data_IF_186933177228
#
_entry.id   IF_186933177228
#
_cell.length_a   1.000
_cell.length_b   1.000
_cell.length_c   1.000
_cell.angle_alpha   90.00
_cell.angle_beta   90.00
_cell.angle_gamma   90.00
#
_symmetry.space_group_name_H-M   'P 1'
#
loop_
_entity.id
_entity.type
_entity.pdbx_description
1 polymer ?
#
# COMPACT_ATOMS: atom_id res chain seq x y z
N UNK A 1 5.75 -8.87 -3.61
CA UNK A 1 4.65 -8.73 -4.60
C UNK A 1 3.31 -9.42 -3.85
N UNK A 2 2.45 -9.00 -4.28
CA UNK A 2 0.43 -10.35 -3.28
C UNK A 2 0.42 -11.03 -4.72
N UNK A 3 0.12 -11.97 -4.45
CA UNK A 3 -0.50 -13.12 -5.83
C UNK A 3 -2.30 -12.93 -5.47
N UNK A 4 -2.54 -13.23 -4.43
CA UNK A 4 -3.95 -13.25 -3.87
C UNK A 4 -4.35 -12.61 -2.43
N UNK A 5 -5.59 -12.32 -2.48
CA UNK A 5 -5.87 -12.11 -1.09
C UNK A 5 -7.44 -12.48 -0.64
N UNK A 6 -7.34 -13.12 0.51
CA UNK A 6 -8.58 -13.25 1.07
C UNK A 6 -9.10 -12.39 1.91
N UNK A 7 -10.59 -12.29 2.12
CA UNK A 7 -11.27 -10.99 2.96
C UNK A 7 -12.37 -11.93 3.36
N UNK A 8 -12.64 -12.12 4.97
CA UNK A 8 -13.96 -12.50 5.34
C UNK A 8 -14.36 -11.48 6.47
N UNK A 9 -15.83 -11.19 6.30
CA UNK A 9 -16.49 -10.38 7.13
C UNK A 9 -15.95 -9.45 7.58
N UNK A 10 -16.00 -8.46 6.92
CA UNK A 10 -15.04 -7.06 6.83
C UNK A 10 -15.70 -5.89 6.25
N UNK A 11 -16.71 -5.01 6.56
CA UNK A 11 -17.53 -4.11 6.98
C UNK A 11 -19.06 -4.21 5.43
N UNK A 12 -18.71 -4.14 4.33
CA UNK A 12 -19.43 -5.00 3.32
C UNK A 12 -19.00 -6.04 2.54
N UNK A 13 -18.15 -6.69 3.06
CA UNK A 13 -16.87 -8.03 2.41
C UNK A 13 -17.86 -8.95 2.93
N UNK A 14 -18.39 -9.65 2.58
CA UNK A 14 -18.57 -11.15 3.36
C UNK A 14 -17.40 -11.93 3.62
N UNK A 15 -17.37 -12.66 1.94
CA UNK A 15 -16.07 -13.52 1.65
C UNK A 15 -15.66 -12.66 -0.01
N UNK A 16 -14.62 -12.74 -0.09
CA UNK A 16 -13.86 -11.94 -1.53
C UNK A 16 -12.58 -12.39 -1.23
N UNK A 17 -12.26 -12.96 -3.01
CA UNK A 17 -10.83 -13.28 -3.14
C UNK A 17 -10.59 -12.44 -4.07
N UNK A 18 -9.38 -11.82 -3.66
CA UNK A 18 -9.01 -10.67 -4.85
C UNK A 18 -7.78 -11.40 -5.32
N UNK A 19 -7.71 -11.75 -6.55
CA UNK A 19 -6.69 -12.60 -6.99
C UNK A 19 -5.56 -11.40 -8.12
N UNK A 20 -4.41 -11.45 -8.12
CA UNK A 20 -3.39 -10.42 -8.99
C UNK A 20 -3.01 -11.51 -10.09
N UNK A 21 -2.90 -12.61 -10.31
CA UNK A 21 -2.46 -13.37 -11.36
C UNK A 21 -2.50 -12.90 -12.80
N UNK A 22 -1.74 -13.12 -13.09
CA UNK A 22 -1.51 -12.71 -14.74
C UNK A 22 -2.36 -13.82 -15.78
N UNK A 23 -3.54 -13.88 -16.29
CA UNK A 23 -4.69 -14.66 -16.41
C UNK A 23 -4.34 -15.16 -17.81
N UNK A 24 -3.75 -14.37 -19.25
CA UNK A 24 -3.30 -14.35 -20.32
C UNK A 24 -2.72 -15.48 -20.41
N UNK A 25 -1.99 -16.06 -19.40
CA UNK A 25 -1.31 -17.42 -19.44
C UNK A 25 0.03 -17.76 -20.47
N UNK A 26 -0.18 -17.58 -21.68
CA UNK A 26 1.37 -16.98 -22.09
C UNK A 26 1.56 -15.57 -22.56
N UNK A 27 3.33 -15.54 -22.39
CA UNK A 27 3.63 -14.28 -22.44
C UNK A 27 3.85 -13.15 -23.97
N UNK A 28 3.62 -11.90 -23.80
CA UNK A 28 3.58 -11.24 -24.85
C UNK A 28 4.68 -11.70 -26.28
N UNK A 29 4.64 -12.01 -27.24
CA UNK A 29 5.55 -12.05 -28.38
C UNK A 29 6.89 -10.96 -27.85
N UNK A 30 8.01 -11.06 -27.81
CA UNK A 30 9.39 -10.46 -28.03
C UNK A 30 9.28 -9.22 -26.18
N UNK A 31 8.12 -9.90 -25.05
CA UNK A 31 8.33 -9.07 -23.70
C UNK A 31 9.88 -9.01 -22.98
N UNK A 32 10.40 -9.72 -23.86
CA UNK A 32 11.54 -9.35 -23.19
C UNK A 32 12.49 -8.43 -23.63
N UNK A 33 12.31 -7.79 -24.84
CA UNK A 33 12.90 -6.70 -25.79
C UNK A 33 11.99 -5.63 -25.32
N UNK A 34 10.91 -6.22 -24.90
CA UNK A 34 9.64 -4.55 -24.76
C UNK A 34 10.18 -4.06 -23.64
N UNK A 35 10.32 -2.34 -23.38
CA UNK A 35 10.18 -1.75 -22.09
C UNK A 35 9.15 -1.57 -20.97
N UNK A 36 8.40 -2.20 -21.67
CA UNK A 36 6.59 -2.45 -20.81
C UNK A 36 6.38 -3.57 -20.23
N UNK A 37 6.57 -3.51 -18.66
CA UNK A 37 6.26 -4.98 -18.28
C UNK A 37 4.58 -5.00 -18.15
N UNK A 38 4.88 -6.15 -18.60
CA UNK A 38 3.44 -7.15 -19.00
C UNK A 38 2.72 -8.18 -17.78
N UNK A 39 3.68 -8.52 -16.94
CA UNK A 39 4.06 -8.61 -15.90
C UNK A 39 4.79 -9.20 -14.91
N UNK A 40 4.80 -9.47 -13.92
CA UNK A 40 6.10 -10.08 -12.76
C UNK A 40 6.19 -11.00 -12.66
N UNK A 41 7.57 -11.49 -12.67
CA UNK A 41 7.33 -12.76 -12.67
C UNK A 41 8.76 -13.07 -11.51
N UNK A 42 7.78 -13.73 -10.39
CA UNK A 42 8.51 -13.85 -8.95
C UNK A 42 9.20 -14.96 -8.81
N UNK A 43 8.85 -15.73 -9.83
CA UNK A 43 10.23 -17.46 -10.21
C UNK A 43 9.60 -17.97 -11.65
N UNK A 44 10.82 -18.71 -11.99
CA UNK A 44 10.93 -19.19 -13.58
C UNK A 44 9.34 -19.80 -13.54
N UNK A 45 8.37 -20.19 -12.83
CA UNK A 45 7.20 -20.47 -13.38
C UNK A 45 6.11 -19.55 -14.31
N UNK A 46 5.54 -19.90 -14.80
CA UNK A 46 4.72 -18.98 -15.71
C UNK A 46 3.25 -19.01 -14.92
N UNK A 47 2.99 -20.19 -14.29
CA UNK A 47 1.40 -19.52 -13.10
C UNK A 47 1.63 -18.92 -12.28
N UNK A 48 2.90 -18.17 -11.60
CA UNK A 48 3.10 -17.74 -10.77
C UNK A 48 3.04 -16.13 -11.10
N UNK A 49 2.91 -15.71 -12.59
CA UNK A 49 2.87 -14.79 -12.93
C UNK A 49 2.01 -13.80 -12.11
N UNK A 50 2.21 -12.44 -11.99
CA UNK A 50 1.11 -11.37 -11.43
C UNK A 50 1.27 -10.51 -12.08
N UNK A 51 0.11 -9.59 -11.94
CA UNK A 51 0.21 -8.02 -12.68
C UNK A 51 0.99 -7.07 -11.97
N UNK A 52 2.21 -6.51 -12.49
CA UNK A 52 2.74 -4.95 -11.63
C UNK A 52 1.53 -3.76 -11.72
N UNK A 53 0.35 -3.91 -12.51
CA UNK A 53 -0.70 -2.47 -12.25
C UNK A 53 -1.87 -3.61 -11.91
N UNK A 54 -2.73 -3.44 -10.36
CA UNK A 54 -4.20 -3.84 -10.80
C UNK A 54 -4.88 -2.27 -10.15
N UNK A 55 -5.80 -1.83 -11.05
CA UNK A 55 -6.80 -1.07 -11.11
C UNK A 55 -8.21 -1.40 -11.31
N UNK A 56 -8.56 -0.99 -9.69
CA UNK A 56 -9.93 -1.27 -9.29
C UNK A 56 -11.00 -0.31 -9.47
N UNK A 57 -11.97 -0.73 -10.22
CA UNK A 57 -12.97 0.23 -10.82
C UNK A 57 -14.33 -0.18 -9.92
N UNK A 58 -15.70 0.40 -9.91
CA UNK A 58 -16.61 -0.24 -9.60
C UNK A 58 -17.79 1.69 -9.07
N UNK A 59 -19.15 1.33 -8.82
CA UNK A 59 -19.72 2.37 -8.26
C UNK A 59 -19.61 2.86 -7.01
N UNK A 60 -19.53 3.95 -7.21
CA UNK A 60 -20.04 4.54 -5.28
C UNK A 60 -20.43 3.65 -4.46
N UNK A 61 -19.96 3.37 -3.37
CA UNK A 61 -20.33 2.08 -1.74
C UNK A 61 -19.85 0.56 -2.37
N UNK A 62 -19.32 0.69 -3.78
CA UNK A 62 -19.22 -0.73 -3.92
C UNK A 62 -18.85 -1.74 -3.12
N UNK A 63 -17.73 -0.84 -2.72
CA UNK A 63 -16.75 -1.49 -1.49
C UNK A 63 -14.95 -1.39 -1.78
N UNK A 64 -15.25 -0.66 -2.39
CA UNK A 64 -13.56 -0.63 -3.30
C UNK A 64 -12.70 0.19 -1.76
N UNK A 65 -13.06 0.92 -1.20
CA UNK A 65 -12.57 1.69 0.10
C UNK A 65 -12.26 0.53 0.83
N UNK A 66 -13.21 -0.14 1.05
CA UNK A 66 -13.25 -1.37 2.22
C UNK A 66 -11.98 -2.60 2.00
N UNK A 67 -11.46 -2.31 0.86
CA UNK A 67 -10.71 -3.56 0.40
C UNK A 67 -9.23 -2.81 0.45
N UNK A 68 -9.24 -1.92 0.45
CA UNK A 68 -7.85 -0.95 0.79
C UNK A 68 -7.80 -1.18 2.19
N UNK A 69 -8.89 -0.22 2.91
CA UNK A 69 -8.91 -0.41 4.73
C UNK A 69 -8.61 -1.37 5.03
N UNK A 70 -8.93 -2.59 4.47
CA UNK A 70 -8.58 -3.49 5.53
C UNK A 70 -6.74 -3.91 4.92
N UNK A 71 -6.18 -3.94 4.05
CA UNK A 71 -4.85 -3.96 4.36
C UNK A 71 -4.24 -2.99 5.33
N UNK A 72 -4.94 -1.91 5.20
CA UNK A 72 -4.33 -0.83 6.03
C UNK A 72 -4.52 -1.59 7.54
N UNK A 73 -6.01 -1.88 8.16
CA UNK A 73 -6.21 -2.36 9.13
C UNK A 73 -4.72 -3.52 9.34
N UNK A 74 -4.69 -4.77 8.76
CA UNK A 74 -3.86 -5.95 9.43
C UNK A 74 -2.09 -5.63 9.07
N UNK A 75 -1.70 -4.30 8.65
CA UNK A 75 -0.96 -3.71 7.97
C UNK A 75 -0.55 -3.29 10.03
N UNK A 76 -0.91 -2.33 10.34
CA UNK A 76 -1.46 -2.14 11.69
C UNK A 76 -1.44 -3.20 12.62
N UNK A 77 -2.05 -4.31 12.92
CA UNK A 77 -2.50 -5.46 13.30
C UNK A 77 -0.99 -6.10 13.42
N UNK A 78 -0.19 -6.37 12.34
CA UNK A 78 1.00 -6.99 13.08
C UNK A 78 1.64 -6.12 13.06
N UNK A 79 1.95 -4.71 12.84
CA UNK A 79 2.84 -4.01 13.59
C UNK A 79 2.68 -3.91 15.27
N UNK A 80 1.26 -3.57 15.31
CA UNK A 80 1.31 -2.79 16.98
C UNK A 80 0.42 -3.94 17.34
N UNK A 81 -0.03 -4.90 17.18
CA UNK A 81 -0.89 -5.60 18.11
C UNK A 81 -2.15 -5.23 17.72
N UNK A 82 -3.06 -6.12 17.87
CA UNK A 82 -4.79 -5.92 18.78
C UNK A 82 -5.19 -4.78 19.86
N UNK A 83 -5.06 -3.51 19.59
CA UNK A 83 -5.31 -2.97 20.80
C UNK A 83 -6.38 -3.19 21.42
N UNK A 84 -6.62 -3.21 22.92
CA UNK A 84 -7.98 -3.22 23.67
C UNK A 84 -8.82 -2.28 22.90
N UNK A 85 -9.18 -0.78 22.55
CA UNK A 85 -9.84 -0.21 21.76
C UNK A 85 -9.84 -0.32 20.16
N UNK A 86 -9.14 -1.31 19.72
CA UNK A 86 -8.79 -1.27 18.25
C UNK A 86 -10.35 -1.81 17.72
N UNK A 87 -10.97 -0.73 16.50
CA UNK A 87 -12.02 -0.91 15.68
C UNK A 87 -12.14 -2.21 15.18
N UNK A 88 -12.68 -3.32 15.57
CA UNK A 88 -13.35 -4.35 14.98
C UNK A 88 -14.94 -3.78 13.86
N UNK A 89 -14.60 -4.26 12.87
CA UNK A 89 -15.05 -3.82 11.60
C UNK A 89 -16.13 -5.01 10.93
N UNK A 90 -16.64 -5.57 11.48
CA UNK A 90 -17.22 -6.81 10.75
C UNK A 90 -18.26 -6.76 9.64
N UNK A 91 -18.72 -7.20 9.02
CA UNK A 91 -20.10 -7.12 8.07
C UNK A 91 -21.43 -7.23 8.66
N UNK A 92 -22.00 -5.80 8.69
CA UNK A 92 -23.18 -5.99 9.45
C UNK A 92 -24.45 -6.08 8.66
N UNK A 93 -24.15 -6.41 7.36
CA UNK A 93 -25.49 -6.95 6.40
C UNK A 93 -25.58 -8.20 6.22
N UNK A 94 -25.01 -9.29 7.16
CA UNK A 94 -25.23 -10.38 7.22
C UNK A 94 -24.97 -10.74 8.70
N UNK A 95 -25.66 -12.10 9.21
CA UNK A 95 -25.00 -12.04 10.58
C UNK A 95 -23.77 -13.81 10.20
N UNK A 96 -22.85 -12.94 10.31
CA UNK A 96 -21.63 -13.96 10.22
C UNK A 96 -20.82 -14.32 11.64
N UNK A 97 -20.08 -14.77 11.71
CA UNK A 97 -19.41 -15.60 12.86
C UNK A 97 -18.35 -14.09 13.42
N UNK A 98 -18.14 -14.32 14.72
CA UNK A 98 -17.74 -12.95 15.34
C UNK A 98 -16.05 -12.47 15.02
N UNK A 99 -15.74 -12.85 13.92
CA UNK A 99 -14.30 -13.04 13.13
C UNK A 99 -14.16 -12.31 11.99
N UNK A 100 -13.30 -11.74 11.37
CA UNK A 100 -12.42 -11.04 9.97
C UNK A 100 -11.51 -11.93 10.28
N UNK A 101 -11.25 -12.60 8.92
CA UNK A 101 -10.52 -13.85 8.48
C UNK A 101 -9.67 -12.55 7.29
N UNK A 102 -7.95 -13.10 7.41
CA UNK A 102 -7.29 -11.85 5.59
C UNK A 102 -6.23 -13.19 6.03
N UNK A 103 -6.33 -13.78 4.63
CA UNK A 103 -5.31 -14.69 4.17
C UNK A 103 -4.70 -13.81 2.62
N UNK A 104 -3.35 -13.69 3.04
CA UNK A 104 -2.46 -13.11 1.95
C UNK A 104 -1.10 -14.18 1.77
N UNK A 105 -1.42 -14.41 0.04
CA UNK A 105 -0.56 -15.08 -0.99
C UNK A 105 0.22 -13.97 -1.46
N UNK A 106 1.92 -14.21 -1.05
CA UNK A 106 2.63 -13.47 -2.09
C UNK A 106 4.00 -14.01 -2.52
N UNK A 107 5.04 -13.33 -2.95
CA UNK A 107 6.16 -13.87 -3.00
C UNK A 107 7.19 -12.81 -2.47
N UNK A 108 8.07 -13.75 -1.66
CA UNK A 108 10.04 -12.81 -1.60
C UNK A 108 10.83 -13.58 -1.62
N UNK A 109 11.72 -13.15 -2.56
CA UNK A 109 12.86 -14.10 -3.28
C UNK A 109 12.87 -15.12 -3.83
N UNK A 110 11.69 -15.50 -4.72
CA UNK A 110 11.24 -16.17 -5.54
C UNK A 110 10.19 -17.67 -5.08
N UNK A 111 10.15 -17.74 -3.72
CA UNK A 111 9.44 -18.35 -2.56
C UNK A 111 8.09 -17.77 -2.28
N UNK A 112 7.14 -18.48 -2.17
CA UNK A 112 5.84 -18.61 -2.15
C UNK A 112 5.35 -18.38 -0.53
N UNK A 113 4.82 -17.39 -0.23
CA UNK A 113 3.95 -17.39 1.40
C UNK A 113 2.41 -17.20 1.22
N UNK A 114 2.53 -18.20 2.38
CA UNK A 114 0.74 -17.93 3.19
C UNK A 114 0.71 -17.15 4.26
N UNK A 115 0.52 -15.96 4.37
CA UNK A 115 0.03 -15.73 5.96
C UNK A 115 -1.74 -15.61 5.99
N UNK A 116 -2.20 -16.03 7.08
CA UNK A 116 -3.44 -15.67 7.29
C UNK A 116 -3.71 -15.41 9.14
N UNK A 117 -4.18 -14.61 9.12
CA UNK A 117 -4.92 -14.11 10.31
C UNK A 117 -6.24 -13.79 10.38
N UNK A 118 -6.82 -14.06 11.64
CA UNK A 118 -8.13 -13.84 12.46
C UNK A 118 -8.38 -13.03 13.35
N UNK A 119 -8.84 -12.48 13.83
CA UNK A 119 -9.27 -11.52 15.18
C UNK A 119 -10.59 -10.88 14.75
N UNK A 120 -11.10 -11.16 16.16
CA UNK A 120 -12.54 -10.31 16.73
C UNK A 120 -12.34 -8.98 17.74
N UNK A 121 -13.04 -8.41 18.09
CA UNK A 121 -13.24 -7.29 19.28
C UNK A 121 -12.25 -7.58 20.39
N UNK A 122 -12.00 -8.66 20.29
CA UNK A 122 -11.20 -9.07 21.26
C UNK A 122 -9.92 -9.35 21.19
N UNK A 123 -9.86 -10.15 20.51
CA UNK A 123 -8.63 -11.02 20.34
C UNK A 123 -7.99 -11.58 19.19
N UNK A 124 -6.66 -12.03 18.80
CA UNK A 124 -6.29 -12.66 17.63
C UNK A 124 -6.92 -14.21 17.81
N UNK A 125 -7.63 -14.90 17.12
CA UNK A 125 -8.47 -16.00 16.95
C UNK A 125 -7.43 -17.02 16.22
N UNK A 126 -7.01 -16.32 15.50
CA UNK A 126 -6.21 -17.76 14.38
C UNK A 126 -4.83 -16.99 13.60
N UNK A 127 -3.86 -17.35 13.94
CA UNK A 127 -2.53 -16.56 13.11
C UNK A 127 -1.73 -18.11 12.81
N UNK A 128 -1.28 -17.83 11.35
CA UNK A 128 -0.42 -18.77 10.88
C UNK A 128 0.58 -18.42 9.76
N UNK A 129 1.37 -18.85 9.12
CA UNK A 129 2.37 -19.00 8.30
C UNK A 129 2.68 -19.83 7.43
N UNK A 130 3.01 -20.19 6.11
CA UNK A 130 3.16 -21.13 5.50
C UNK A 130 4.51 -20.57 4.14
N UNK A 131 5.28 -21.44 4.43
CA UNK A 131 6.28 -21.69 3.07
C UNK A 131 6.03 -22.69 2.06
N UNK A 132 5.67 -21.95 0.91
CA UNK A 132 5.75 -23.35 -0.10
C UNK A 132 4.88 -24.98 0.15
N UNK A 133 3.99 -23.94 0.83
CA UNK A 133 2.45 -25.22 1.08
C UNK A 133 3.38 -25.93 2.66
N UNK A 134 4.27 -25.54 3.16
CA UNK A 134 4.54 -26.35 4.12
C UNK A 134 4.38 -25.33 5.52
N UNK A 135 3.80 -25.82 6.43
CA UNK A 135 3.87 -25.07 7.49
C UNK A 135 5.15 -24.59 8.57
N UNK A 136 4.91 -23.46 8.74
CA UNK A 136 5.76 -22.45 9.51
C UNK A 136 5.12 -22.41 11.17
N UNK A 137 4.37 -22.02 10.88
CA UNK A 137 3.75 -22.07 12.40
C UNK A 137 1.95 -21.61 12.13
N UNK A 138 1.15 -22.46 13.34
CA UNK A 138 0.13 -22.07 12.97
C UNK A 138 -0.68 -21.63 14.73
N UNK A 139 -0.69 -20.97 15.36
CA UNK A 139 -2.07 -20.60 16.30
C UNK A 139 -3.58 -20.87 16.14
N UNK A 140 -4.52 -21.19 16.98
CA UNK A 140 -5.57 -20.98 16.99
C UNK A 140 -6.24 -20.83 18.60
N UNK A 141 -7.01 -21.30 18.28
CA UNK A 141 -8.01 -20.96 20.16
C UNK A 141 -7.16 -22.24 20.87
N UNK A 142 -7.10 -23.35 20.21
CA UNK A 142 -7.36 -24.80 20.73
C UNK A 142 -5.58 -25.35 20.54
N UNK A 143 -5.09 -24.87 19.45
CA UNK A 143 -3.64 -25.25 19.58
C UNK A 143 -2.25 -24.14 19.20
N UNK A 144 -1.81 -24.31 19.60
CA UNK A 144 -0.51 -23.91 18.87
C UNK A 144 0.80 -24.80 18.25
N UNK A 145 0.82 -24.74 16.83
CA UNK A 145 2.09 -25.35 16.44
C UNK A 145 3.59 -24.75 15.47
N UNK A 146 4.81 -24.99 16.54
CA UNK A 146 5.74 -23.88 15.86
C UNK A 146 6.84 -25.47 15.45
N UNK A 147 6.30 -26.47 15.16
CA UNK A 147 7.59 -27.36 14.28
C UNK A 147 7.97 -26.73 13.43
N UNK A 148 7.23 -26.08 12.61
CA UNK A 148 8.11 -25.58 10.98
C UNK A 148 9.32 -24.44 11.36
N UNK A 149 9.47 -23.71 12.43
CA UNK A 149 10.32 -23.02 13.16
C UNK A 149 10.98 -23.57 14.03
N UNK A 150 11.64 -24.87 14.74
CA UNK A 150 12.61 -25.46 16.06
C UNK A 150 13.71 -25.10 15.19
N UNK A 151 14.90 -25.03 16.13
CA UNK A 151 16.24 -24.79 15.87
C UNK A 151 16.98 -25.88 16.97
N UNK A 152 18.28 -26.47 17.25
CA UNK A 152 19.00 -26.96 17.82
C UNK A 152 18.84 -25.66 18.99
N UNK A 153 19.25 -24.91 18.53
CA UNK A 153 19.12 -23.04 19.90
C UNK A 153 17.63 -22.98 20.46
N UNK A 154 16.78 -23.37 19.55
CA UNK A 154 15.37 -23.05 19.99
C UNK A 154 14.46 -24.03 19.97
N UNK A 155 13.80 -25.13 20.93
CA UNK A 155 13.38 -25.96 21.26
C UNK A 155 11.57 -25.67 21.70
N UNK A 156 10.76 -26.48 21.00
CA UNK A 156 8.94 -25.64 21.15
C UNK A 156 9.33 -25.26 22.83
N UNK A 157 9.62 -26.10 23.87
CA UNK A 157 9.51 -24.99 25.19
C UNK A 157 10.03 -23.86 25.08
N UNK A 158 10.66 -23.51 24.58
CA UNK A 158 11.31 -22.05 24.68
C UNK A 158 10.45 -20.64 23.38
N UNK A 159 9.80 -21.31 22.13
CA UNK A 159 8.78 -20.65 21.56
C UNK A 159 7.91 -20.57 22.32
N UNK A 160 7.20 -22.04 22.92
CA UNK A 160 6.05 -21.43 23.48
C UNK A 160 5.45 -20.59 24.81
N UNK A 161 7.12 -20.55 25.70
CA UNK A 161 7.64 -19.44 26.48
C UNK A 161 7.10 -17.83 26.00
N UNK A 162 7.99 -18.03 24.95
CA UNK A 162 7.63 -16.66 24.16
C UNK A 162 6.39 -15.92 23.50
N UNK A 163 5.60 -17.17 22.85
CA UNK A 163 4.44 -17.14 22.87
C UNK A 163 3.46 -16.46 24.01
N UNK A 164 3.99 -17.23 24.72
CA UNK A 164 2.86 -17.19 26.01
C UNK A 164 3.13 -15.43 26.97
N UNK A 165 4.13 -15.19 26.73
CA UNK A 165 5.12 -14.02 27.32
C UNK A 165 4.94 -12.11 26.75
N UNK A 166 4.96 -12.90 25.09
CA UNK A 166 4.75 -11.72 24.81
C UNK A 166 3.46 -11.49 23.67
N UNK A 167 3.16 -12.43 23.34
CA UNK A 167 1.69 -12.52 23.05
C UNK A 167 0.28 -12.20 23.47
N UNK A 168 0.63 -12.87 24.64
CA UNK A 168 -0.74 -13.07 25.26
C UNK A 168 -1.08 -11.91 26.55
N UNK A 169 -2.11 -11.57 26.55
CA UNK A 169 -2.69 -10.96 27.84
C UNK A 169 -3.40 -11.40 28.61
N UNK A 170 -3.56 -11.14 29.90
CA UNK A 170 -5.23 -11.56 30.61
C UNK A 170 -5.91 -10.06 30.94
N UNK A 171 -6.97 -10.12 29.86
CA UNK A 171 -8.34 -9.04 29.87
C UNK A 171 -9.62 -9.63 30.48
N UNK A 172 -10.23 -9.14 31.33
CA UNK A 172 -11.54 -9.39 30.97
C UNK A 172 -11.52 -10.82 31.59
N UNK A 173 -10.93 -11.19 32.43
CA UNK A 173 -10.69 -13.04 32.79
C UNK A 173 -10.27 -13.83 32.32
N UNK A 174 -10.37 -13.43 30.57
CA UNK A 174 -9.49 -14.24 29.93
C UNK A 174 -8.82 -13.94 29.36
N UNK A 175 -8.01 -15.19 29.06
CA UNK A 175 -6.50 -15.10 28.36
C UNK A 175 -6.25 -14.19 26.56
N UNK A 176 -6.06 -13.58 26.32
CA UNK A 176 -6.46 -12.95 24.97
C UNK A 176 -5.32 -12.86 24.46
N UNK A 177 -5.25 -13.48 22.93
CA UNK A 177 -3.63 -13.19 22.00
C UNK A 177 -3.94 -11.73 21.14
N UNK A 178 -2.79 -11.12 22.04
CA UNK A 178 -3.35 -9.35 21.29
C UNK A 178 -1.94 -8.68 20.68
N UNK A 179 -0.66 -9.62 20.74
CA UNK A 179 0.36 -9.24 20.19
C UNK A 179 0.04 -10.37 18.58
N UNK A 180 0.71 -10.12 17.19
CA UNK A 180 0.92 -11.16 16.49
C UNK A 180 2.33 -12.26 16.73
N UNK A 181 2.31 -13.16 16.80
CA UNK A 181 3.61 -14.24 17.12
C UNK A 181 4.58 -13.97 15.87
N UNK A 182 4.35 -13.37 14.68
CA UNK A 182 5.13 -13.29 14.05
C UNK A 182 5.89 -11.61 14.26
N UNK A 183 5.48 -10.99 14.92
CA UNK A 183 5.70 -9.83 15.40
C UNK A 183 6.75 -9.99 16.63
N UNK A 184 6.04 -11.01 17.74
CA UNK A 184 6.78 -10.96 18.98
C UNK A 184 8.18 -11.76 18.46
N UNK A 185 8.58 -12.45 17.45
CA UNK A 185 9.09 -13.32 17.00
C UNK A 185 10.56 -12.65 16.81
N UNK A 186 10.22 -11.60 15.86
CA UNK A 186 11.16 -10.59 15.29
C UNK A 186 11.77 -10.02 16.15
N UNK A 187 11.12 -9.31 17.09
CA UNK A 187 11.45 -8.52 18.58
C UNK A 187 12.15 -9.23 18.95
N UNK A 188 12.03 -10.12 19.51
CA UNK A 188 12.39 -11.06 20.85
C UNK A 188 13.14 -12.37 20.17
N UNK A 189 12.97 -12.66 19.29
CA UNK A 189 13.81 -14.09 18.46
C UNK A 189 14.42 -13.47 16.88
N UNK A 190 15.21 -12.69 16.98
CA UNK A 190 15.16 -12.16 15.21
C UNK A 190 16.24 -13.49 14.86
N UNK A 191 17.05 -14.41 15.24
CA UNK A 191 17.73 -15.59 14.92
C UNK A 191 16.86 -16.69 14.51
N UNK A 192 15.71 -16.60 15.22
CA UNK A 192 15.05 -18.26 15.18
C UNK A 192 14.98 -18.77 13.70
N UNK A 193 14.59 -17.88 12.79
CA UNK A 193 13.91 -17.88 11.37
C UNK A 193 13.69 -16.61 10.53
N UNK A 194 14.86 -16.81 10.06
CA UNK A 194 15.06 -15.84 8.73
C UNK A 194 13.92 -15.70 7.82
N UNK A 195 13.09 -16.59 7.51
CA UNK A 195 11.65 -16.07 6.61
C UNK A 195 10.57 -15.30 7.75
N UNK A 196 10.62 -15.47 8.90
CA UNK A 196 9.53 -15.20 9.82
C UNK A 196 10.09 -13.73 9.73
N UNK A 197 11.25 -13.62 9.79
CA UNK A 197 11.63 -12.15 9.62
C UNK A 197 11.53 -11.44 8.34
N UNK A 198 11.98 -12.12 7.50
CA UNK A 198 11.43 -11.67 5.76
C UNK A 198 10.34 -11.52 5.54
N UNK A 199 9.30 -12.28 5.88
CA UNK A 199 8.02 -11.97 5.85
C UNK A 199 7.17 -10.81 6.80
N UNK A 200 7.81 -10.70 8.18
CA UNK A 200 7.53 -9.39 8.98
C UNK A 200 7.95 -8.03 8.11
N UNK A 201 9.17 -7.96 7.57
CA UNK A 201 9.69 -7.16 6.84
C UNK A 201 8.46 -6.43 5.78
N UNK A 202 8.41 -7.47 5.16
CA UNK A 202 7.64 -7.48 3.54
C UNK A 202 6.46 -7.10 3.89
N UNK A 203 5.66 -7.64 4.99
CA UNK A 203 4.42 -7.08 5.91
C UNK A 203 4.20 -5.57 6.24
N UNK A 204 5.46 -5.20 6.84
CA UNK A 204 5.42 -3.86 7.35
C UNK A 204 6.24 -2.95 7.25
N UNK A 205 7.26 -3.16 5.92
CA UNK A 205 7.95 -2.31 5.79
C UNK A 205 8.00 -1.74 3.95
N UNK A 206 7.61 -3.07 3.21
CA UNK A 206 7.62 -3.43 1.64
C UNK A 206 6.14 -3.07 1.15
N UNK A 207 5.23 -3.07 2.23
CA UNK A 207 3.70 -2.54 1.63
C UNK A 207 3.46 -1.22 2.21
N UNK A 208 3.31 -0.27 1.40
CA UNK A 208 2.62 1.32 1.73
C UNK A 208 1.27 1.07 1.22
N UNK A 209 0.46 1.48 2.54
CA UNK A 209 -1.26 1.64 1.68
C UNK A 209 -1.43 3.13 1.95
N UNK A 210 -1.95 3.65 1.14
CA UNK A 210 -2.57 5.40 1.09
C UNK A 210 -3.72 5.39 0.93
N UNK A 211 -5.02 5.43 1.89
CA UNK A 211 -6.20 5.47 2.20
C UNK A 211 -6.49 7.04 1.60
N UNK A 212 -6.01 7.90 1.14
CA UNK A 212 -5.75 9.32 0.69
C UNK A 212 -4.86 9.32 -0.35
N UNK A 213 -5.31 9.76 -1.36
CA UNK A 213 -4.15 9.81 -2.20
C UNK A 213 -3.55 11.78 -1.89
N UNK A 214 -4.22 12.11 -1.09
CA UNK A 214 -3.43 13.76 -0.63
C UNK A 214 -2.33 13.74 0.06
N UNK A 215 -1.03 13.25 -0.50
CA UNK A 215 -0.27 13.00 0.11
C UNK A 215 0.90 14.65 0.43
N UNK A 216 1.10 14.68 1.17
CA UNK A 216 1.82 16.05 1.43
C UNK A 216 3.02 15.58 0.76
N UNK A 217 3.80 16.43 -0.36
CA UNK A 217 4.98 16.37 -0.64
C UNK A 217 6.18 16.14 -0.24
N UNK A 218 6.49 16.80 0.99
CA UNK A 218 7.54 16.03 2.12
C UNK A 218 7.89 15.00 2.42
N UNK A 219 6.19 14.31 2.43
CA UNK A 219 6.18 13.02 3.30
C UNK A 219 6.64 12.33 1.98
N UNK A 220 6.65 12.10 1.07
CA UNK A 220 7.42 11.20 -0.51
C UNK A 220 8.71 11.77 -0.12
N UNK A 221 9.33 13.24 -0.40
CA UNK A 221 10.28 13.19 -0.61
C UNK A 221 10.99 12.58 1.66
N UNK A 222 10.72 12.76 1.97
CA UNK A 222 11.51 12.22 3.59
C UNK A 222 11.25 10.72 3.34
N UNK A 223 10.36 10.02 3.03
CA UNK A 223 9.97 8.71 2.76
C UNK A 223 11.32 8.28 1.78
N UNK A 224 11.42 8.34 0.81
CA UNK A 224 12.16 8.34 -0.25
C UNK A 224 13.62 8.26 0.37
N UNK A 225 13.92 9.86 1.03
CA UNK A 225 15.12 9.94 1.83
C UNK A 225 15.83 8.56 2.61
N UNK A 226 14.54 8.39 3.64
CA UNK A 226 14.98 7.07 4.98
C UNK A 226 15.45 5.82 4.02
N UNK A 227 14.52 5.90 2.60
CA UNK A 227 15.04 4.36 2.13
C UNK A 227 15.86 4.31 1.82
N UNK A 228 17.08 5.70 1.23
CA UNK A 228 18.44 5.33 0.60
C UNK A 228 19.17 5.08 1.36
N UNK A 229 19.88 4.44 0.85
CA UNK A 229 21.31 4.45 1.64
C UNK A 229 22.31 5.51 3.01
N UNK A 230 21.95 6.59 1.50
CA UNK A 230 22.85 7.61 2.08
C UNK A 230 22.01 8.76 3.25
N UNK A 231 20.92 8.44 2.84
CA UNK A 231 19.48 9.50 3.74
C UNK A 231 19.59 10.29 3.28
N UNK A 232 20.12 10.73 2.62
CA UNK A 232 20.31 12.74 1.77
C UNK A 232 18.78 12.46 1.41
N UNK A 233 18.12 13.93 1.99
CA UNK A 233 16.81 14.66 1.67
C UNK A 233 17.13 15.01 -0.06
N UNK A 234 18.13 15.55 0.35
CA UNK A 234 18.52 16.41 -1.72
C UNK A 234 18.50 15.60 -2.59
N UNK A 235 18.92 14.41 -2.68
CA UNK A 235 19.07 13.34 -3.22
C UNK A 235 18.15 13.03 -3.79
N UNK A 236 17.12 12.90 -2.61
CA UNK A 236 15.44 12.00 -2.58
C UNK A 236 14.28 13.68 -3.57
N UNK A 237 14.93 14.18 -3.29
CA UNK A 237 14.01 15.84 -3.59
C UNK A 237 14.86 15.44 -4.96
N UNK A 238 15.74 15.82 -5.50
CA UNK A 238 16.38 15.75 -7.05
C UNK A 238 15.84 14.92 -7.88
N UNK A 239 15.28 13.56 -7.49
CA UNK A 239 14.67 12.50 -7.96
C UNK A 239 13.18 12.94 -8.30
N UNK A 240 12.56 13.35 -7.31
CA UNK A 240 11.17 13.67 -7.13
C UNK A 240 10.92 15.15 -7.91
N UNK A 241 11.87 15.64 -8.19
CA UNK A 241 12.06 16.95 -8.84
C UNK A 241 12.18 16.75 -10.65
N UNK A 242 13.02 15.70 -11.19
CA UNK A 242 13.33 15.03 -11.98
C UNK A 242 11.61 14.86 -12.83
N UNK A 243 10.74 14.06 -11.89
CA UNK A 243 10.45 13.29 -12.85
C UNK A 243 8.59 14.11 -12.69
N UNK A 244 8.76 14.87 -11.63
CA UNK A 244 7.50 16.08 -11.62
C UNK A 244 7.86 17.17 -12.68
N UNK A 245 9.27 17.23 -13.25
CA UNK A 245 9.35 18.25 -14.69
C UNK A 245 8.97 17.62 -15.90
N UNK A 246 9.04 16.71 -16.04
CA UNK A 246 8.48 15.90 -17.17
C UNK A 246 6.92 15.90 -17.25
N UNK A 247 6.44 16.24 -15.79
CA UNK A 247 4.70 16.06 -15.94
C UNK A 247 3.81 17.48 -16.65
N UNK A 248 4.91 18.12 -17.33
CA UNK A 248 4.26 19.46 -18.17
C UNK A 248 3.49 20.47 -17.15
N UNK A 249 4.33 20.74 -15.73
CA UNK A 249 3.68 21.53 -15.15
C UNK A 249 4.39 22.69 -14.87
N UNK A 250 3.73 23.76 -15.04
CA UNK A 250 4.68 24.85 -15.68
C UNK A 250 5.23 25.97 -14.38
N UNK A 251 6.33 24.63 -13.95
CA UNK A 251 7.12 25.49 -12.83
C UNK A 251 8.73 24.87 -13.22
N UNK A 252 9.62 26.00 -13.65
CA UNK A 252 10.85 26.61 -13.83
C UNK A 252 12.00 25.19 -12.91
N UNK A 253 11.31 25.60 -11.45
CA UNK A 253 12.96 24.68 -10.68
C UNK A 253 11.66 24.59 -9.11
N UNK A 254 12.31 23.56 -8.71
CA UNK A 254 12.20 23.29 -7.41
C UNK A 254 13.28 23.60 -6.61
N UNK A 255 12.59 24.30 -4.96
CA UNK A 255 14.28 23.83 -4.53
C UNK A 255 13.97 23.59 -2.97
N UNK A 256 14.66 22.88 -2.07
CA UNK A 256 14.67 22.33 -0.96
C UNK A 256 15.40 23.31 0.06
N UNK A 257 14.76 24.23 0.77
CA UNK A 257 15.09 25.01 2.17
C UNK A 257 14.71 24.78 3.40
N UNK A 258 15.89 24.50 3.72
CA UNK A 258 15.89 24.58 5.56
C UNK A 258 15.88 25.88 6.21
N UNK A 259 14.84 26.20 6.68
CA UNK A 259 14.88 27.05 7.51
C UNK A 259 14.71 27.33 9.05
N UNK A 260 15.43 27.82 9.64
CA UNK A 260 15.69 28.21 11.45
C UNK A 260 15.18 29.33 11.81
N UNK A 261 13.91 28.85 12.67
CA UNK A 261 13.11 29.62 13.24
C UNK A 261 13.97 29.37 15.00
N UNK A 262 13.60 30.39 15.87
CA UNK A 262 13.50 30.25 17.65
C UNK A 262 11.93 29.71 18.34
N UNK A 263 13.03 28.83 19.37
CA UNK A 263 11.03 29.04 19.44
C UNK A 263 10.99 29.66 20.42
N UNK A 264 9.84 30.56 20.95
CA UNK A 264 9.15 30.95 21.26
C UNK A 264 8.49 30.40 22.51
N UNK A 265 8.44 31.03 23.92
CA UNK A 265 8.51 30.59 25.36
C UNK A 265 6.93 30.95 25.25
N UNK A 266 5.81 30.76 25.94
CA UNK A 266 5.44 31.57 26.10
C UNK A 266 4.99 32.09 27.69
N UNK A 267 4.47 32.88 28.56
CA UNK A 267 4.38 33.70 29.59
C UNK A 267 4.16 32.22 30.63
N UNK A 268 3.40 30.99 30.05
CA UNK A 268 2.93 29.69 30.70
C UNK A 268 4.50 29.06 30.68
N UNK A 269 5.09 28.91 30.53
CA UNK A 269 6.21 28.09 30.27
C UNK A 269 6.47 27.35 29.07
N UNK A 270 5.44 27.19 28.46
CA UNK A 270 4.85 26.26 27.67
C UNK A 270 5.59 26.83 26.11
N UNK A 271 6.36 25.82 25.26
CA UNK A 271 7.02 26.30 24.02
C UNK A 271 5.48 26.42 23.12
N UNK A 272 5.42 27.54 22.55
CA UNK A 272 3.87 27.93 21.42
C UNK A 272 4.98 27.88 20.01
N UNK A 273 4.59 27.03 19.40
CA UNK A 273 5.03 27.00 17.59
C UNK A 273 4.01 27.24 17.01
N UNK A 274 4.08 28.63 16.32
CA UNK A 274 2.99 29.30 15.88
C UNK A 274 3.39 28.19 14.10
N UNK A 275 3.08 27.05 14.13
CA UNK A 275 3.57 26.59 13.03
C UNK A 275 2.09 27.05 12.04
N UNK A 276 2.15 27.71 10.92
CA UNK A 276 1.78 28.13 9.73
C UNK A 276 0.97 26.35 9.10
N UNK A 277 -0.08 26.42 8.90
CA UNK A 277 -1.04 24.75 9.12
C UNK A 277 -0.84 24.15 7.99
N UNK A 278 0.07 25.25 6.88
CA UNK A 278 0.13 24.65 5.59
C UNK A 278 1.65 24.61 4.83
N UNK A 279 2.23 25.18 5.32
CA UNK A 279 3.68 26.02 4.59
C UNK A 279 5.03 25.09 5.35
N UNK A 280 4.55 24.24 5.99
CA UNK A 280 5.95 23.36 6.00
C UNK A 280 6.47 21.47 6.07
N UNK A 281 6.88 21.18 5.01
CA UNK A 281 7.23 19.99 4.45
C UNK A 281 7.45 18.96 5.94
N UNK A 282 8.42 19.93 6.81
CA UNK A 282 8.39 18.89 7.96
C UNK A 282 9.10 19.52 9.30
N UNK A 283 9.02 19.41 10.46
CA UNK A 283 9.28 20.48 11.61
C UNK A 283 10.00 18.99 11.97
N UNK A 284 11.58 19.99 12.75
CA UNK A 284 12.18 18.92 13.33
C UNK A 284 12.57 20.33 15.13
N UNK A 285 12.57 19.90 16.38
CA UNK A 285 12.21 20.83 17.34
C UNK A 285 13.79 20.17 17.92
N UNK A 286 14.62 21.23 18.00
CA UNK A 286 15.88 20.91 18.34
C UNK A 286 16.25 21.66 19.60
N UNK A 287 15.76 21.14 20.85
CA UNK A 287 15.58 21.51 21.99
C UNK A 287 16.92 21.88 22.34
N UNK A 288 17.62 21.54 22.00
CA UNK A 288 19.34 21.39 23.34
C UNK A 288 19.91 23.10 22.63
N UNK A 289 19.17 23.48 21.16
CA UNK A 289 19.64 24.56 20.53
C UNK A 289 18.40 25.81 20.57
N UNK A 290 17.67 25.50 21.48
CA UNK A 290 16.22 26.09 21.32
C UNK A 290 15.66 26.85 20.16
N UNK A 291 15.37 25.96 18.85
CA UNK A 291 15.07 26.04 18.10
C UNK A 291 14.30 25.18 16.77
N UNK A 292 13.31 25.45 16.14
CA UNK A 292 12.47 25.22 14.62
C UNK A 292 13.31 25.36 13.82
N UNK A 293 13.83 23.78 13.44
CA UNK A 293 14.24 23.68 11.93
C UNK A 293 13.03 23.10 11.08
N UNK A 294 12.58 24.12 9.79
CA UNK A 294 11.43 23.49 9.31
C UNK A 294 12.16 23.25 7.71
N UNK A 295 11.38 22.61 7.00
CA UNK A 295 11.97 21.97 6.04
C UNK A 295 10.94 23.07 4.80
N UNK A 296 11.35 23.56 3.92
CA UNK A 296 9.92 23.94 3.04
C UNK A 296 10.40 23.69 1.33
N UNK A 297 9.70 23.22 1.03
CA UNK A 297 10.14 23.25 -0.83
C UNK A 297 9.26 24.55 -1.29
N UNK A 298 10.18 25.41 -2.21
CA UNK A 298 9.35 26.10 -3.13
C UNK A 298 9.55 25.86 -4.39
N UNK A 299 8.83 26.47 -5.27
CA UNK A 299 8.50 26.39 -6.36
C UNK A 299 8.98 27.77 -7.36
N UNK A 300 9.74 27.62 -8.42
CA UNK A 300 9.73 29.12 -9.05
C UNK A 300 8.87 29.00 -10.36
N UNK A 301 8.68 30.38 -10.56
CA UNK A 301 7.71 30.58 -11.60
C UNK A 301 8.22 31.97 -12.84
N UNK A 302 8.12 31.92 -13.62
CA UNK A 302 8.68 33.37 -14.74
C UNK A 302 7.31 34.43 -14.35
N UNK A 303 7.49 35.35 -14.17
CA UNK A 303 6.51 36.34 -13.79
C UNK A 303 6.63 37.56 -15.38
N UNK A 304 5.50 38.25 -15.67
CA UNK A 304 5.10 38.87 -16.33
C UNK A 304 6.29 39.44 -17.06
N UNK A 305 7.54 40.06 -16.31
CA UNK A 305 8.42 40.87 -16.69
C UNK A 305 9.96 39.84 -16.95
N UNK A 306 9.99 38.93 -17.15
CA UNK A 306 11.11 37.94 -17.42
C UNK A 306 11.52 36.89 -16.04
N UNK A 307 10.75 37.54 -14.53
CA UNK A 307 12.15 36.95 -13.64
C UNK A 307 11.29 36.25 -13.01
N UNK A 308 12.22 34.98 -12.70
CA UNK A 308 11.61 34.24 -11.32
C UNK A 308 11.09 34.46 -10.06
N UNK A 309 10.34 34.00 -9.73
CA UNK A 309 9.30 34.42 -8.68
C UNK A 309 9.10 33.07 -7.62
N UNK A 310 9.80 33.06 -6.49
CA UNK A 310 9.16 31.92 -5.88
C UNK A 310 7.87 31.57 -5.10
N UNK A 311 7.70 30.55 -4.62
CA UNK A 311 6.19 30.43 -4.62
C UNK A 311 6.48 28.99 -3.44
N UNK A 312 5.79 29.35 -2.31
CA UNK A 312 5.71 27.99 -1.06
C UNK A 312 4.76 27.02 -1.89
N UNK A 313 5.51 25.73 -1.89
CA UNK A 313 4.46 24.47 -2.72
C UNK A 313 2.83 24.38 -1.57
N UNK A 314 2.30 25.26 -0.68
CA UNK A 314 1.22 25.23 -0.45
C UNK A 314 0.76 26.27 -1.40
N UNK A 315 0.79 27.30 -1.98
CA UNK A 315 0.77 28.07 -3.16
C UNK A 315 0.15 27.83 -4.03
N UNK A 316 0.80 26.25 -4.64
CA UNK A 316 0.35 25.85 -5.71
C UNK A 316 -0.42 24.53 -5.47
N UNK A 317 -0.81 24.31 -7.18
CA UNK A 317 -1.96 23.79 -7.18
C UNK A 317 -2.24 22.67 -6.27
N UNK A 318 -3.32 22.01 -5.91
CA UNK A 318 -3.61 20.90 -5.07
C UNK A 318 -2.71 20.21 -5.89
N UNK A 319 -3.12 19.27 -7.55
CA UNK A 319 -2.78 18.46 -8.01
C UNK A 319 -1.45 18.37 -8.20
N UNK A 320 -0.72 19.44 -8.09
CA UNK A 320 1.07 19.80 -8.30
C UNK A 320 1.11 18.99 -6.55
N UNK A 321 0.96 19.31 -5.63
CA UNK A 321 0.99 18.85 -4.58
C UNK A 321 1.14 17.32 -4.52
N UNK A 322 -0.52 16.70 -4.63
CA UNK A 322 -0.29 15.77 -4.47
C UNK A 322 0.77 14.65 -5.49
N UNK A 323 0.61 15.45 -6.72
CA UNK A 323 1.35 14.23 -7.95
C UNK A 323 2.62 14.73 -6.87
N UNK A 324 3.55 15.54 -6.76
CA UNK A 324 4.82 15.48 -5.92
C UNK A 324 4.62 14.39 -4.70
N UNK A 325 3.94 14.55 -4.02
CA UNK A 325 3.65 13.65 -2.52
C UNK A 325 3.42 12.12 -3.27
N UNK A 326 2.47 11.89 -4.23
CA UNK A 326 2.68 10.50 -4.58
C UNK A 326 3.99 9.95 -5.24
N UNK A 327 4.79 10.75 -6.25
CA UNK A 327 6.20 10.65 -7.04
C UNK A 327 6.66 9.92 -5.87
N UNK A 328 7.52 10.46 -4.97
CA UNK A 328 8.04 10.44 -3.46
C UNK A 328 7.66 8.56 -3.35
N UNK A 329 6.15 8.56 -3.10
CA UNK A 329 5.62 7.23 -3.06
C UNK A 329 6.34 5.89 -3.70
N UNK A 330 6.54 6.55 -4.99
CA UNK A 330 6.14 5.58 -5.92
C UNK A 330 7.36 5.38 -6.49
N UNK A 331 8.70 6.25 -6.38
CA UNK A 331 10.18 5.99 -6.38
C UNK A 331 10.19 5.42 -5.25
N UNK A 332 10.20 5.65 -3.99
CA UNK A 332 10.35 4.81 -3.23
C UNK A 332 10.23 3.19 -3.59
N UNK A 333 8.82 3.08 -3.86
CA UNK A 333 8.19 1.37 -3.71
C UNK A 333 9.24 0.69 -4.73
N UNK A 334 9.51 1.52 -5.93
CA UNK A 334 10.43 1.21 -7.28
C UNK A 334 11.63 1.11 -6.96
N UNK A 335 12.04 1.79 -6.55
CA UNK A 335 13.50 1.74 -5.63
C UNK A 335 14.08 0.36 -4.84
N UNK A 336 12.71 0.06 -3.42
CA UNK A 336 12.41 -1.22 -2.25
C UNK A 336 11.95 -2.27 -2.92
N UNK A 337 11.54 -2.22 -4.05
CA UNK A 337 10.27 -3.07 -4.51
C UNK A 337 9.54 -3.36 -3.19
N UNK A 338 8.18 -4.16 -3.64
CA UNK A 338 7.08 -4.37 -2.72
C UNK A 338 5.61 -4.04 -3.35
N UNK A 339 4.64 -3.77 -2.43
CA UNK A 339 3.45 -3.05 -2.90
C UNK A 339 3.27 -1.53 -2.33
N UNK A 340 2.41 -0.40 -3.31
CA UNK A 340 2.13 0.34 -3.00
C UNK A 340 0.72 0.34 -3.52
N UNK A 341 0.14 0.69 -2.32
CA UNK A 341 -2.09 0.35 -2.63
C UNK A 341 -2.38 1.94 -2.38
N UNK A 342 -3.04 1.79 -2.83
CA UNK A 342 -3.63 3.76 -3.16
C UNK A 342 -5.53 3.81 -3.53
N UNK A 343 -5.80 4.38 -2.57
CA UNK A 343 -7.10 4.48 -2.70
C UNK A 343 -7.78 5.62 -3.37
N UNK A 344 -8.33 5.91 -4.34
CA UNK A 344 -8.84 6.71 -4.87
C UNK A 344 -7.56 7.75 -5.69
N UNK A 345 -6.74 7.04 -6.26
CA UNK A 345 -5.11 7.13 -7.35
C UNK A 345 -5.68 8.49 -8.02
N UNK A 346 -6.77 8.47 -8.93
CA UNK A 346 -7.35 9.82 -9.52
C UNK A 346 -7.46 11.00 -8.99
N UNK A 347 -7.47 11.09 -7.61
CA UNK A 347 -8.40 12.42 -6.64
C UNK A 347 -6.82 13.63 -7.01
N UNK A 348 -7.73 14.48 -7.64
CA UNK A 348 -7.02 15.98 -7.86
C UNK A 348 -6.03 15.40 -9.16
N UNK A 349 -6.08 14.58 -9.30
CA UNK A 349 -4.75 14.70 -10.92
C UNK A 349 -5.84 14.68 -12.04
N UNK A 350 -4.80 15.70 -13.13
CA UNK A 350 -4.96 15.24 -14.09
C UNK A 350 -4.43 14.31 -14.84
N UNK A 351 -5.75 13.57 -15.87
CA UNK A 351 -5.37 12.20 -16.57
C UNK A 351 -3.93 11.79 -16.74
N UNK A 352 -3.22 12.88 -17.96
CA UNK A 352 -1.87 13.04 -18.21
C UNK A 352 -1.01 12.58 -17.06
N UNK A 353 -1.30 12.87 -16.54
CA UNK A 353 -0.18 13.11 -14.83
C UNK A 353 -0.17 11.60 -14.75
N UNK A 354 -1.68 11.21 -14.12
CA UNK A 354 -2.07 10.06 -13.78
C UNK A 354 -1.47 8.94 -14.72
N UNK A 355 -2.11 8.58 -16.16
CA UNK A 355 -0.73 7.75 -17.41
C UNK A 355 0.27 7.24 -16.75
N UNK A 356 1.19 8.70 -16.54
CA UNK A 356 2.16 8.59 -15.97
C UNK A 356 2.73 8.18 -14.89
N UNK A 357 2.17 8.49 -13.92
CA UNK A 357 2.64 7.99 -12.23
C UNK A 357 2.30 6.47 -12.85
N UNK A 358 0.78 5.74 -13.33
CA UNK A 358 0.65 4.15 -13.04
C UNK A 358 1.68 3.35 -14.28
N UNK A 359 2.14 4.46 -15.55
CA UNK A 359 3.21 4.12 -16.19
C UNK A 359 4.94 3.51 -15.57
N UNK A 360 5.15 4.44 -14.58
CA UNK A 360 6.29 3.95 -14.15
C UNK A 360 6.39 2.46 -13.93
N UNK A 361 5.57 1.95 -12.67
CA UNK A 361 5.17 0.88 -12.55
C UNK A 361 5.02 -0.42 -13.86
N UNK A 362 5.20 -0.05 -14.87
CA UNK A 362 5.49 -0.77 -15.95
C UNK A 362 6.35 -0.50 -17.26
N UNK A 363 6.96 0.97 -16.60
CA UNK A 363 8.63 0.87 -17.16
C UNK A 363 9.53 -0.07 -16.59
N UNK A 364 10.70 -0.94 -17.43
CA UNK A 364 11.76 -1.68 -16.95
C UNK A 364 12.79 -0.87 -16.23
N UNK A 365 13.04 -0.08 -17.15
CA UNK A 365 14.06 0.59 -16.41
C UNK A 365 14.16 1.49 -14.89
N UNK A 366 12.59 1.80 -14.72
CA UNK A 366 12.47 2.45 -13.62
C UNK A 366 12.02 1.12 -12.32
N UNK A 367 10.69 -0.17 -12.99
CA UNK A 367 10.38 -0.73 -11.98
C UNK A 367 11.59 -1.88 -11.99
N UNK A 368 13.10 -1.70 -11.72
CA UNK A 368 13.73 -2.85 -11.83
C UNK A 368 13.84 -3.96 -10.70
N UNK A 369 13.09 -3.69 -9.56
CA UNK A 369 12.28 -4.55 -8.31
C UNK A 369 11.61 -4.85 -8.26
N UNK A 370 10.86 -5.05 -9.24
CA UNK A 370 9.43 -5.99 -9.05
C UNK A 370 8.07 -5.00 -8.25
N UNK A 371 8.13 -3.90 -8.17
CA UNK A 371 7.12 -3.27 -7.21
C UNK A 371 5.81 -3.40 -7.94
N UNK A 372 4.91 -3.50 -7.23
CA UNK A 372 3.66 -3.53 -7.90
C UNK A 372 2.80 -2.59 -7.20
N UNK A 373 1.85 -2.19 -8.10
CA UNK A 373 1.11 -1.00 -7.83
C UNK A 373 -0.69 -2.03 -7.66
N UNK A 374 -1.44 -1.81 -6.66
CA UNK A 374 -2.76 -1.83 -6.69
C UNK A 374 -3.74 -0.37 -6.51
N UNK A 375 -4.22 -0.16 -6.89
CA UNK A 375 -5.22 1.34 -6.88
C UNK A 375 -6.61 1.23 -6.90
N UNK A 376 -7.41 1.89 -6.70
CA UNK A 376 -8.94 2.44 -6.83
C UNK A 376 -8.74 3.13 -7.86
N UNK A 377 -9.51 3.74 -8.67
CA UNK A 377 -9.85 4.47 -9.96
C UNK A 377 -11.25 4.49 -10.46
N UNK A 378 -11.55 6.50 -10.57
CA UNK A 378 -12.66 6.96 -10.79
C UNK A 378 -12.55 6.67 -12.38
N UNK A 379 -11.31 7.51 -12.57
CA UNK A 379 -11.04 7.66 -14.17
C UNK A 379 -11.20 6.85 -15.01
N UNK A 380 -11.84 7.10 -16.09
CA UNK A 380 -11.97 6.26 -17.21
C UNK A 380 -10.85 6.18 -18.13
N UNK A 381 -10.01 7.09 -18.37
CA UNK A 381 -9.07 7.11 -19.48
C UNK A 381 -7.62 6.28 -19.46
N UNK A 382 -7.83 5.38 -17.92
CA UNK A 382 -6.60 4.23 -18.14
C UNK A 382 -7.39 3.02 -18.84
N UNK A 383 -8.85 2.86 -19.19
CA UNK A 383 -9.40 1.80 -19.79
C UNK A 383 -9.00 1.79 -21.20
N UNK A 384 -8.62 2.80 -21.74
CA UNK A 384 -8.74 2.67 -22.91
C UNK A 384 -6.91 2.73 -23.35
N UNK A 385 -6.34 2.63 -22.41
CA UNK A 385 -4.90 3.06 -22.64
C UNK A 385 -4.12 0.96 -22.71
N UNK A 386 -3.42 1.59 -24.38
CA UNK A 386 -3.46 -0.17 -24.74
C UNK A 386 -2.34 -0.59 -24.27
N UNK A 387 -1.38 -0.03 -23.36
CA UNK A 387 0.00 -0.23 -22.79
C UNK A 387 -0.94 -1.84 -21.34
N UNK A 388 -1.98 -1.49 -21.11
CA UNK A 388 -2.64 -2.55 -19.81
C UNK A 388 -3.30 -3.18 -20.92
N UNK A 389 -2.99 -4.27 -20.02
CA UNK A 389 -3.49 -6.08 -20.36
C UNK A 389 -4.90 -6.06 -19.62
N UNK A 390 -5.94 -7.31 -19.69
CA UNK A 390 -7.42 -7.84 -19.42
C UNK A 390 -7.08 -7.86 -17.99
N UNK A 391 -5.96 -8.52 -17.58
CA UNK A 391 -5.22 -9.01 -16.33
C UNK A 391 -5.85 -7.85 -15.42
N UNK A 392 -5.08 -6.26 -15.86
CA UNK A 392 -4.94 -5.52 -14.92
C UNK A 392 -5.99 -4.83 -14.07
N UNK A 393 -7.62 -4.91 -14.97
CA UNK A 393 -8.67 -4.17 -14.33
C UNK A 393 -9.23 -5.43 -14.01
N UNK A 394 -9.86 -4.93 -12.45
CA UNK A 394 -10.57 -5.46 -12.04
C UNK A 394 -11.70 -4.51 -11.40
N UNK A 395 -12.99 -4.99 -11.65
CA UNK A 395 -14.30 -4.63 -11.18
C UNK A 395 -15.08 -4.97 -10.46
N UNK A 396 -15.13 -4.05 -9.33
CA UNK A 396 -15.98 -4.33 -8.02
C UNK A 396 -17.27 -3.91 -7.75
N UNK A 397 -18.30 -4.61 -7.24
CA UNK A 397 -19.95 -4.84 -7.53
C UNK A 397 -20.50 -5.25 -5.89
N UNK A 398 -21.08 -4.90 -5.82
CA UNK A 398 -22.31 -5.37 -4.32
C UNK A 398 -23.69 -5.72 -4.56
N UNK A 399 -24.08 -6.30 -4.43
CA UNK A 399 -26.07 -7.11 -3.90
C UNK A 399 -26.23 -7.26 -2.60
N UNK A 400 -27.16 -7.45 -2.83
CA UNK A 400 -27.97 -7.64 -1.26
C UNK A 400 -27.75 -9.36 -0.96
N UNK A 401 -27.12 -10.04 -2.16
CA UNK A 401 -27.24 -11.91 -1.92
C UNK A 401 -26.26 -11.99 -1.35
N UNK A 402 -24.76 -11.24 -1.58
CA UNK A 402 -23.71 -11.60 -1.85
C UNK A 402 -22.30 -10.70 -1.10
N UNK A 403 -23.13 -9.18 -0.82
CA UNK A 403 -22.38 -8.40 -0.46
C UNK A 403 -21.40 -7.57 -1.68
N UNK A 404 -20.38 -7.16 -0.79
CA UNK A 404 -19.08 -6.84 -2.09
C UNK A 404 -18.74 -7.88 -2.99
N UNK A 405 -18.31 -8.21 -3.86
CA UNK A 405 -18.05 -9.04 -5.13
C UNK A 405 -17.32 -8.51 -6.05
N UNK A 406 -16.43 -8.91 -7.00
CA UNK A 406 -14.89 -8.98 -7.49
C UNK A 406 -15.17 -9.38 -8.62
N UNK A 407 -15.10 -9.27 -10.10
CA UNK A 407 -14.96 -9.55 -11.18
C UNK A 407 -14.05 -9.10 -12.04
N UNK A 408 -12.54 -9.93 -12.66
CA UNK A 408 -12.00 -9.15 -13.39
C UNK A 408 -12.06 -9.24 -14.52
N UNK A 409 -11.21 -8.08 -15.47
CA UNK A 409 -11.86 -7.93 -17.01
C UNK A 409 -10.86 -9.44 -18.13
N UNK A 410 -10.47 -10.01 -17.43
CA UNK A 410 -9.55 -11.31 -17.74
C UNK A 410 -11.14 -12.36 -17.46
N UNK A 411 -11.74 -12.34 -16.67
CA UNK A 411 -13.32 -13.41 -16.20
C UNK A 411 -14.24 -13.05 -16.93
N UNK A 412 -14.37 -12.02 -18.13
CA UNK A 412 -15.13 -11.84 -18.98
C UNK A 412 -15.25 -12.73 -20.60
N UNK A 413 -16.02 -13.26 -20.51
CA UNK A 413 -16.55 -14.29 -22.08
C UNK A 413 -15.97 -13.12 -23.02
N UNK A 414 -15.51 -13.71 -23.99
CA UNK A 414 -14.68 -13.05 -25.11
C UNK A 414 -14.31 -11.56 -25.20
N UNK A 415 -13.64 -11.32 -23.95
CA UNK A 415 -12.87 -9.85 -23.68
C UNK A 415 -11.18 -9.88 -24.31
N UNK A 416 -10.87 -9.48 -25.23
CA UNK A 416 -9.41 -9.37 -25.20
C UNK A 416 -8.95 -7.93 -25.34
N UNK A 417 -7.98 -8.40 -25.54
CA UNK A 417 -6.36 -7.00 -25.40
C UNK A 417 -6.98 -6.01 -26.10
N UNK A 418 -7.17 -6.21 -27.30
CA UNK A 418 -7.22 -5.30 -28.43
C UNK A 418 -8.58 -4.70 -28.53
N UNK A 419 -9.49 -5.02 -27.33
CA UNK A 419 -10.73 -3.96 -27.75
C UNK A 419 -10.54 -2.38 -26.94
N UNK A 420 -11.64 -1.84 -26.81
CA UNK A 420 -11.93 -0.82 -26.11
C UNK A 420 -13.07 -1.24 -24.87
N UNK A 421 -12.00 -1.20 -23.58
CA UNK A 421 -12.62 -1.47 -22.22
C UNK A 421 -13.06 -0.38 -21.77
N UNK A 422 -13.08 0.66 -21.99
CA UNK A 422 -13.61 1.95 -21.82
C UNK A 422 -14.41 1.99 -22.04
N UNK A 423 -15.26 2.28 -23.12
CA UNK A 423 -16.96 2.27 -24.20
C UNK A 423 -16.98 1.32 -23.35
N UNK A 424 -17.15 -0.18 -23.56
CA UNK A 424 -17.43 -1.17 -22.99
C UNK A 424 -18.09 -1.13 -21.37
N UNK A 425 -16.99 -0.25 -20.80
CA UNK A 425 -17.81 -0.31 -19.25
C UNK A 425 -18.55 0.69 -19.48
N UNK A 426 -18.58 2.05 -19.96
CA UNK A 426 -19.64 3.10 -19.92
C UNK A 426 -20.67 2.38 -20.40
N UNK A 427 -20.82 1.83 -21.01
CA UNK A 427 -22.03 1.15 -21.79
C UNK A 427 -22.78 -0.04 -20.90
N UNK A 428 -22.01 -0.56 -19.52
CA UNK A 428 -22.21 -0.89 -18.50
C UNK A 428 -22.03 -2.54 -18.53
N UNK A 429 -21.83 -3.14 -19.76
CA UNK A 429 -21.22 -4.43 -19.64
C UNK A 429 -20.30 -5.24 -18.73
N UNK A 430 -19.31 -4.35 -17.64
CA UNK A 430 -18.58 -4.72 -17.24
C UNK A 430 -19.17 -4.27 -15.24
N UNK A 431 -20.45 -4.69 -14.92
CA UNK A 431 -21.34 -3.70 -14.48
C UNK A 431 -19.89 -2.34 -13.65
N UNK A 432 -20.46 -2.10 -12.61
CA UNK A 432 -19.56 -1.03 -11.56
C UNK A 432 -20.03 0.58 -12.16
N UNK A 433 -20.81 0.63 -12.70
CA UNK A 433 -21.66 2.09 -13.45
C UNK A 433 -22.58 2.36 -12.07
N UNK A 434 -22.03 3.90 -11.57
CA UNK A 434 -23.42 4.44 -10.91
C UNK A 434 -24.26 5.11 -11.83
N UNK A 435 -26.24 3.97 -11.65
CA UNK A 435 -27.35 4.50 -12.31
C UNK A 435 -28.08 5.58 -11.54
N UNK A 436 -27.50 6.99 -11.49
CA UNK A 436 -28.43 7.89 -11.14
C UNK A 436 -30.00 8.21 -10.72
N UNK A 437 -30.55 7.59 -11.99
CA UNK A 437 -31.71 7.14 -11.97
C UNK A 437 -31.91 5.41 -12.68
N UNK A 438 -33.18 5.35 -11.72
CA UNK A 438 -34.06 4.24 -12.21
C UNK A 438 -35.16 4.71 -12.39
#
# INVERSE_FOLDING_TARGET
MFSKIRIKNFKSIEDLLVDFSYAEGKAPNNYKDSNIISFLEPNSKADNRVVSVMNMYGANASGKSNIIEVLSHITNIIRNGLKPDYPFCPNKLKKLENETLIQMNFFINKHSYEYSIAYNNKTITMESLYLEGKKLFSIDKTESNFEGIKTRAYGNKVIRERFQTSCLTLYDEEVNQINTFLSSVVSDLPSLNKNLTLVFNFLTKKIAVLRDSAVHASHGVNLLSKSQQDKDIKIAFDKITEIIKELDIDINKFEYENDEEELIMSEKGEVQVKIPANSYSSYKIDKAKNRLITNRIKSYHTNSEGKEVPFDIAEESVGTRVAFGLVGFILKTLEDGGVLIIDELDRSLHTLILKRLVRMFKDKDLNRNNAQLISTLHNTDILEDSIYKISEFAFINKNQKRGTFIKRLSDYEGVRNDMNFRDRYLDGLYLGIPYPYN
#
